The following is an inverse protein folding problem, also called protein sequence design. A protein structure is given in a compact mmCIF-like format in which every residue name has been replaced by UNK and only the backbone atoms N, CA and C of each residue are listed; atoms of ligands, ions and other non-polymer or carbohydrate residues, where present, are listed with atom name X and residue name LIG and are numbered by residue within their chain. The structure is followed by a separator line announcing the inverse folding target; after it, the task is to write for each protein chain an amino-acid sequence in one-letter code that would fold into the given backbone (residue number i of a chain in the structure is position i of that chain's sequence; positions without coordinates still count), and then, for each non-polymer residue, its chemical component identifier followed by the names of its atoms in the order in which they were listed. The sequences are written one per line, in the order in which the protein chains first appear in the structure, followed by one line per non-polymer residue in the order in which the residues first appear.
data_IF_700141304504
#
_entry.id   IF_700141304504
#
_cell.length_a   1.000
_cell.length_b   1.000
_cell.length_c   1.000
_cell.angle_alpha   90.00
_cell.angle_beta   90.00
_cell.angle_gamma   90.00
#
_symmetry.space_group_name_H-M   'P 1'
#
loop_
_entity.id
_entity.type
_entity.pdbx_description
1 polymer ?
#
# COMPACT_ATOMS: atom_id res chain seq x y z
N UNK A 1 -46.67 -39.98 -18.67
CA UNK A 1 -46.86 -40.69 -17.09
C UNK A 1 -46.04 -40.23 -16.61
N UNK A 2 -45.83 -39.91 -15.80
CA UNK A 2 -44.20 -39.72 -14.70
C UNK A 2 -44.71 -40.68 -13.98
N UNK A 3 -45.24 -41.04 -13.51
CA UNK A 3 -45.27 -42.69 -12.57
C UNK A 3 -45.25 -43.90 -13.45
N UNK A 4 -45.50 -43.99 -14.14
CA UNK A 4 -44.54 -44.96 -15.28
C UNK A 4 -43.55 -44.98 -15.50
N UNK A 5 -43.05 -44.05 -15.74
CA UNK A 5 -41.60 -43.46 -15.61
C UNK A 5 -40.15 -43.76 -14.39
N UNK A 6 -40.81 -43.15 -13.60
CA UNK A 6 -39.99 -43.76 -12.23
C UNK A 6 -40.15 -45.22 -12.09
N UNK A 7 -41.32 -45.97 -12.35
CA UNK A 7 -41.34 -47.47 -12.17
C UNK A 7 -40.66 -47.94 -13.13
N UNK A 8 -39.80 -47.81 -14.54
CA UNK A 8 -39.02 -48.39 -15.44
C UNK A 8 -37.50 -47.75 -14.84
N UNK A 9 -37.31 -46.59 -14.11
CA UNK A 9 -36.14 -46.11 -13.85
C UNK A 9 -36.34 -45.61 -12.09
N UNK A 10 -35.92 -47.16 -11.39
CA UNK A 10 -36.26 -46.37 -9.89
C UNK A 10 -35.22 -46.27 -9.51
N UNK A 11 -33.78 -46.18 -10.40
CA UNK A 11 -32.74 -45.96 -9.78
C UNK A 11 -31.87 -44.50 -10.31
N UNK A 12 -33.15 -44.12 -11.08
CA UNK A 12 -32.37 -42.84 -11.60
C UNK A 12 -32.36 -41.56 -10.79
N UNK A 13 -32.60 -41.66 -9.76
CA UNK A 13 -32.57 -40.18 -8.65
C UNK A 13 -31.35 -40.45 -7.53
N UNK A 14 -29.95 -40.65 -7.99
CA UNK A 14 -28.99 -40.15 -7.64
C UNK A 14 -27.84 -39.75 -7.82
N UNK A 15 -27.98 -38.45 -8.39
CA UNK A 15 -27.25 -37.22 -8.98
C UNK A 15 -26.41 -36.60 -8.02
N UNK A 16 -27.20 -36.03 -6.57
CA UNK A 16 -26.19 -35.96 -5.26
C UNK A 16 -25.55 -36.79 -4.45
N UNK A 17 -25.74 -38.24 -4.30
CA UNK A 17 -24.92 -39.05 -3.92
C UNK A 17 -23.59 -39.74 -4.97
N UNK A 18 -23.89 -39.64 -5.99
CA UNK A 18 -22.51 -40.11 -6.95
C UNK A 18 -22.10 -38.90 -7.25
N UNK A 19 -22.39 -37.77 -7.12
CA UNK A 19 -21.11 -36.77 -7.08
C UNK A 19 -20.69 -36.33 -5.62
N UNK A 20 -20.97 -36.68 -4.48
CA UNK A 20 -20.47 -36.78 -3.57
C UNK A 20 -19.29 -38.04 -3.23
N UNK A 21 -19.88 -39.24 -3.39
CA UNK A 21 -18.96 -40.11 -3.55
C UNK A 21 -17.55 -40.06 -4.47
N UNK A 22 -18.10 -39.25 -5.68
CA UNK A 22 -17.02 -38.59 -6.77
C UNK A 22 -16.12 -38.09 -6.07
N UNK A 23 -16.78 -36.84 -5.40
CA UNK A 23 -15.92 -35.91 -4.41
C UNK A 23 -15.04 -36.78 -3.27
N UNK A 24 -15.49 -37.69 -2.96
CA UNK A 24 -14.92 -38.49 -1.70
C UNK A 24 -13.25 -39.61 -2.24
N UNK A 25 -14.02 -39.77 -3.24
CA UNK A 25 -13.22 -40.84 -4.18
C UNK A 25 -11.84 -40.03 -4.49
N UNK A 26 -12.21 -38.68 -5.13
CA UNK A 26 -11.34 -37.61 -5.25
C UNK A 26 -10.78 -37.27 -4.53
N UNK A 27 -10.72 -36.75 -3.12
CA UNK A 27 -10.07 -36.65 -1.98
C UNK A 27 -9.43 -37.52 -1.00
N UNK A 28 -9.61 -39.48 -1.28
CA UNK A 28 -8.65 -40.32 -1.18
C UNK A 28 -7.82 -40.72 -1.98
N UNK A 29 -8.01 -39.89 -3.83
CA UNK A 29 -7.20 -39.95 -4.14
C UNK A 29 -5.85 -38.94 -4.27
N UNK A 30 -6.37 -37.66 -3.96
CA UNK A 30 -5.03 -36.81 -3.86
C UNK A 30 -4.40 -36.88 -2.07
N UNK A 31 -4.75 -38.05 -1.44
CA UNK A 31 -4.36 -37.78 -0.29
C UNK A 31 -3.06 -37.46 0.23
N UNK A 32 -1.85 -37.81 -0.40
CA UNK A 32 -0.63 -37.75 -0.36
C UNK A 32 0.50 -37.10 -1.38
N UNK A 33 0.01 -36.82 -2.24
CA UNK A 33 0.42 -35.86 -3.69
C UNK A 33 0.24 -34.49 -3.82
N UNK A 34 -0.95 -34.29 -3.32
CA UNK A 34 -1.55 -32.88 -3.31
C UNK A 34 -1.90 -32.15 -2.48
N UNK A 35 -1.20 -31.94 -1.18
CA UNK A 35 -0.94 -30.59 -0.53
C UNK A 35 -1.02 -29.61 -1.02
N UNK A 36 -1.82 -28.93 -1.71
CA UNK A 36 -2.06 -28.01 -2.65
C UNK A 36 -1.03 -26.64 -2.06
N UNK A 37 -0.50 -26.72 -1.47
CA UNK A 37 0.48 -25.49 -0.50
C UNK A 37 1.85 -26.02 0.00
N UNK A 38 2.75 -25.86 -0.66
CA UNK A 38 3.60 -26.44 -0.27
C UNK A 38 4.21 -25.08 1.06
N UNK A 39 4.14 -25.46 2.11
CA UNK A 39 4.86 -24.61 3.43
C UNK A 39 6.32 -24.98 3.56
N UNK A 40 7.42 -24.42 4.27
CA UNK A 40 8.67 -25.10 5.01
C UNK A 40 8.32 -25.15 6.10
N UNK A 41 9.00 -26.26 6.83
CA UNK A 41 9.15 -26.61 8.44
C UNK A 41 8.78 -25.46 9.62
N UNK A 42 9.76 -24.52 9.18
CA UNK A 42 9.58 -23.57 9.79
C UNK A 42 8.26 -22.65 9.83
N UNK A 43 7.42 -22.51 8.87
CA UNK A 43 6.46 -21.74 8.60
C UNK A 43 5.30 -22.75 9.19
N UNK A 44 5.31 -23.87 9.45
CA UNK A 44 4.83 -24.86 10.32
C UNK A 44 3.10 -24.58 9.84
N UNK A 45 2.76 -25.12 8.59
CA UNK A 45 1.52 -25.10 7.71
C UNK A 45 0.72 -23.99 7.69
N UNK A 46 1.40 -22.74 7.68
CA UNK A 46 1.05 -21.34 8.09
C UNK A 46 0.54 -20.73 9.28
N UNK A 47 1.29 -21.36 10.21
CA UNK A 47 0.98 -21.17 11.42
C UNK A 47 2.19 -19.70 11.91
N UNK A 48 3.10 -19.89 11.21
CA UNK A 48 4.59 -19.00 11.37
C UNK A 48 5.09 -18.62 10.54
N UNK A 49 5.27 -17.45 10.29
CA UNK A 49 5.98 -16.75 9.23
C UNK A 49 8.02 -16.42 9.31
N UNK A 50 8.15 -17.20 8.51
CA UNK A 50 9.66 -17.29 8.19
C UNK A 50 10.48 -15.84 7.67
N UNK A 51 10.81 -15.16 8.89
CA UNK A 51 11.44 -13.59 7.88
C UNK A 51 12.91 -14.55 8.48
N UNK A 52 13.70 -14.79 8.06
CA UNK A 52 15.09 -15.10 8.34
C UNK A 52 15.80 -14.93 7.26
N UNK A 53 15.25 -15.01 5.81
CA UNK A 53 16.18 -14.58 4.70
C UNK A 53 15.73 -13.57 4.51
N UNK A 54 14.49 -12.84 4.81
CA UNK A 54 14.48 -11.38 4.70
C UNK A 54 15.52 -10.41 5.82
N UNK A 55 15.08 -10.82 6.94
CA UNK A 55 16.58 -10.22 7.45
C UNK A 55 17.93 -10.37 7.38
N UNK A 56 17.81 -11.52 6.49
CA UNK A 56 19.51 -11.58 5.62
C UNK A 56 19.78 -10.34 4.40
N UNK A 57 18.38 -10.43 4.10
CA UNK A 57 18.63 -9.58 3.09
C UNK A 57 18.47 -8.17 3.62
N UNK A 58 17.82 -7.64 4.23
CA UNK A 58 17.93 -6.04 5.13
C UNK A 58 18.82 -5.98 5.39
N UNK A 59 19.66 -6.74 6.54
CA UNK A 59 21.10 -5.91 6.95
C UNK A 59 22.14 -6.15 6.36
N UNK A 60 21.94 -6.73 4.96
CA UNK A 60 22.47 -6.55 3.86
C UNK A 60 23.17 -5.55 2.87
N UNK A 61 21.73 -4.70 3.06
CA UNK A 61 21.30 -3.45 2.36
C UNK A 61 22.83 -2.34 2.94
N UNK A 62 23.54 -1.95 1.74
CA UNK A 62 24.15 -1.24 2.21
C UNK A 62 23.84 0.61 2.96
N UNK A 63 22.52 1.10 2.83
CA UNK A 63 22.23 2.06 3.25
C UNK A 63 22.11 1.73 4.77
N UNK A 64 22.17 0.18 5.60
CA UNK A 64 21.41 -0.34 6.56
C UNK A 64 22.68 -0.58 7.36
N UNK A 65 23.65 -1.57 6.35
CA UNK A 65 25.46 -1.86 6.76
C UNK A 65 25.99 -0.38 6.87
N UNK A 66 26.11 0.24 6.54
CA UNK A 66 26.76 1.52 6.80
C UNK A 66 26.26 2.69 8.13
N UNK A 67 24.80 2.24 8.26
CA UNK A 67 23.81 2.86 9.57
C UNK A 67 24.75 2.36 10.81
N UNK A 68 24.98 3.50 11.37
CA UNK A 68 25.51 3.47 12.91
C UNK A 68 24.26 2.61 13.56
N UNK A 69 23.10 2.68 13.72
CA UNK A 69 21.56 2.89 14.48
C UNK A 69 21.80 0.64 14.08
N UNK A 70 21.81 0.70 12.64
CA UNK A 70 21.44 -0.78 12.23
C UNK A 70 22.67 -1.77 12.00
N UNK A 71 23.70 -1.43 11.87
CA UNK A 71 24.74 -1.77 11.81
C UNK A 71 24.81 -3.24 12.21
N UNK A 72 24.54 -3.36 13.43
CA UNK A 72 24.46 -4.92 14.50
C UNK A 72 23.24 -5.14 14.72
N UNK A 73 22.35 -4.95 14.18
CA UNK A 73 20.76 -5.29 14.19
C UNK A 73 20.46 -6.69 14.61
N UNK A 74 19.92 -7.12 15.55
CA UNK A 74 19.23 -8.51 15.80
C UNK A 74 18.29 -8.78 14.97
N UNK A 75 17.85 -9.98 14.67
CA UNK A 75 16.82 -10.88 14.29
C UNK A 75 15.17 -10.38 15.21
N UNK A 76 15.57 -10.02 16.45
CA UNK A 76 14.38 -9.74 17.09
C UNK A 76 14.43 -8.06 16.85
N UNK A 77 15.38 -7.60 16.98
CA UNK A 77 15.22 -5.69 16.65
C UNK A 77 14.68 -5.49 15.36
N UNK A 78 14.81 -6.91 14.00
CA UNK A 78 14.10 -6.71 12.86
C UNK A 78 12.96 -6.69 12.96
N UNK A 79 12.42 -8.03 13.36
CA UNK A 79 11.10 -7.87 13.55
C UNK A 79 10.24 -7.03 14.27
N UNK A 80 10.97 -6.21 15.02
CA UNK A 80 10.13 -4.71 15.47
C UNK A 80 10.30 -3.75 14.65
N UNK A 81 10.93 -3.70 13.59
CA UNK A 81 11.40 -2.39 12.55
C UNK A 81 10.63 -3.10 11.75
N UNK A 82 10.19 -4.65 10.89
CA UNK A 82 9.66 -4.35 9.68
C UNK A 82 7.93 -4.27 9.84
N UNK A 83 7.58 -4.12 11.09
CA UNK A 83 6.32 -3.59 11.45
C UNK A 83 6.44 -1.65 11.27
N UNK A 84 7.10 -1.35 11.14
CA UNK A 84 7.48 0.18 11.13
C UNK A 84 8.35 0.69 10.08
N UNK A 85 8.23 0.31 8.92
CA UNK A 85 9.25 0.80 7.59
C UNK A 85 9.45 1.82 7.26
N UNK A 86 7.98 2.43 7.67
CA UNK A 86 7.73 4.07 8.00
C UNK A 86 8.56 4.98 8.56
N UNK A 87 9.09 4.49 9.28
CA UNK A 87 10.31 5.52 10.29
C UNK A 87 11.90 5.31 9.89
N UNK A 88 12.02 4.30 8.85
CA UNK A 88 13.15 4.31 8.18
C UNK A 88 13.54 5.84 7.27
N UNK A 89 14.88 6.48 7.33
CA UNK A 89 15.27 7.39 6.47
C UNK A 89 14.91 7.67 5.11
N UNK A 90 14.94 8.49 4.45
CA UNK A 90 15.03 8.40 2.96
C UNK A 90 15.86 8.20 2.16
N UNK A 91 16.98 8.17 2.95
CA UNK A 91 18.66 7.97 2.24
C UNK A 91 18.77 6.27 2.26
N UNK A 92 18.18 5.53 3.06
CA UNK A 92 17.72 4.28 3.16
C UNK A 92 16.63 3.79 2.05
N UNK A 93 15.89 4.61 1.98
CA UNK A 93 14.21 4.37 1.32
C UNK A 93 14.54 4.47 -0.10
N UNK A 94 15.26 5.28 -0.86
CA UNK A 94 15.96 6.06 -1.99
C UNK A 94 17.35 4.93 -2.55
N UNK A 95 17.23 3.53 -2.08
CA UNK A 95 18.44 2.58 -2.47
C UNK A 95 17.74 1.35 -3.37
N UNK A 96 17.95 1.12 -4.42
CA UNK A 96 17.46 -0.22 -5.30
C UNK A 96 17.80 -1.41 -4.42
N UNK A 97 18.92 -1.58 -3.58
CA UNK A 97 19.09 -2.78 -2.81
C UNK A 97 17.37 -3.19 -1.81
N UNK A 98 17.34 -1.62 -1.02
CA UNK A 98 16.34 -1.67 -0.09
C UNK A 98 14.94 -1.45 -0.96
N UNK A 99 14.44 -0.87 -2.19
CA UNK A 99 13.36 -1.80 -3.24
C UNK A 99 13.50 -3.20 -3.75
N UNK A 100 14.57 -3.52 -3.70
CA UNK A 100 14.75 -5.34 -4.21
C UNK A 100 14.26 -5.52 -2.84
N UNK A 101 14.61 -5.45 -1.40
CA UNK A 101 13.99 -6.11 -0.35
C UNK A 101 12.27 -6.30 -0.22
N UNK A 102 11.56 -4.82 -0.02
CA UNK A 102 10.49 -4.82 -0.11
C UNK A 102 9.84 -5.20 -1.45
N UNK A 103 10.17 -5.63 -2.39
CA UNK A 103 9.75 -6.49 -3.60
C UNK A 103 9.84 -8.17 -3.34
N UNK A 104 10.86 -8.13 -2.55
CA UNK A 104 10.76 -9.47 -1.75
C UNK A 104 9.99 -9.77 -0.40
N UNK A 105 10.35 -9.07 0.13
CA UNK A 105 8.96 -8.79 1.39
C UNK A 105 7.72 -9.08 0.94
N UNK A 106 6.97 -8.33 0.06
CA UNK A 106 5.83 -8.16 -0.58
C UNK A 106 5.39 -9.46 -1.06
N UNK A 107 6.33 -10.20 -1.53
CA UNK A 107 6.11 -11.56 -2.37
C UNK A 107 5.68 -12.38 -1.85
N UNK A 108 6.80 -12.55 -0.44
CA UNK A 108 7.13 -13.47 0.57
C UNK A 108 5.59 -13.52 1.65
N UNK A 109 5.14 -11.93 1.99
CA UNK A 109 3.50 -12.36 2.72
C UNK A 109 2.48 -12.31 1.81
N UNK A 110 2.56 -11.45 0.43
CA UNK A 110 1.38 -12.39 -0.57
C UNK A 110 1.01 -13.87 -0.65
N UNK A 111 2.13 -14.22 -1.38
CA UNK A 111 2.54 -16.01 -1.32
C UNK A 111 2.00 -16.95 0.00
N UNK A 112 2.69 -16.12 1.42
CA UNK A 112 1.95 -16.89 2.45
C UNK A 112 0.86 -16.28 2.74
N UNK A 113 -0.10 -15.42 2.40
CA UNK A 113 -1.56 -15.42 2.30
C UNK A 113 -2.04 -16.31 1.93
N UNK A 114 -1.88 -15.95 0.14
CA UNK A 114 -2.44 -16.82 -0.62
C UNK A 114 -2.42 -18.46 0.01
N UNK A 115 -1.45 -19.18 0.52
CA UNK A 115 -0.86 -20.73 0.61
C UNK A 115 -1.82 -20.67 2.21
N UNK A 116 -2.01 -20.04 2.91
CA UNK A 116 -2.23 -20.05 4.17
C UNK A 116 -4.14 -19.76 4.16
N UNK A 117 -4.69 -19.03 3.26
CA UNK A 117 -5.83 -18.50 2.88
C UNK A 117 -6.10 -18.49 1.71
N UNK A 118 -6.04 -19.27 1.28
CA UNK A 118 -7.00 -19.92 0.09
C UNK A 118 -8.24 -19.22 -0.38
N UNK A 119 -9.27 -19.15 0.59
CA UNK A 119 -10.56 -19.04 0.52
C UNK A 119 -10.92 -17.32 0.45
N UNK A 120 -9.39 -16.65 1.19
CA UNK A 120 -9.80 -15.11 0.63
C UNK A 120 -9.65 -14.84 -0.63
N UNK A 121 -10.49 -13.52 -0.74
CA UNK A 121 -10.09 -12.76 -1.92
C UNK A 121 -9.51 -11.56 -1.63
N UNK A 122 -7.81 -11.71 -1.54
CA UNK A 122 -7.00 -10.74 -1.59
C UNK A 122 -6.71 -9.87 -2.26
N UNK A 123 -7.64 -9.96 -3.71
CA UNK A 123 -7.53 -9.13 -4.29
C UNK A 123 -8.69 -7.96 -4.08
N UNK A 124 -9.56 -8.00 -3.51
CA UNK A 124 -10.64 -6.98 -2.68
C UNK A 124 -9.80 -6.91 -1.79
N UNK A 125 -9.05 -7.01 -0.86
CA UNK A 125 -8.45 -6.50 0.80
C UNK A 125 -7.44 -6.10 0.17
N UNK A 126 -6.94 -5.99 -1.04
CA UNK A 126 -5.64 -5.12 -1.69
C UNK A 126 -6.48 -4.19 -2.41
N UNK A 127 -7.48 -4.23 -3.21
CA UNK A 127 -8.08 -2.80 -3.87
C UNK A 127 -8.34 -1.81 -2.56
N UNK A 128 -9.32 -2.74 -1.20
CA UNK A 128 -9.53 -1.44 -0.08
C UNK A 128 -8.43 -0.78 0.14
N UNK A 129 -7.32 -1.59 0.70
CA UNK A 129 -6.14 -0.84 1.50
C UNK A 129 -5.49 -0.33 0.32
N UNK A 130 -5.63 -0.15 -0.98
CA UNK A 130 -5.20 0.86 -1.84
C UNK A 130 -5.86 2.50 -2.05
N UNK A 131 -7.22 2.25 -2.16
CA UNK A 131 -8.14 3.34 -1.65
C UNK A 131 -7.91 3.56 -1.04
N UNK A 132 -7.64 2.98 0.61
CA UNK A 132 -7.56 4.27 2.03
C UNK A 132 -5.95 4.69 1.67
N UNK A 133 -5.29 3.77 0.72
CA UNK A 133 -3.68 4.68 0.63
C UNK A 133 -3.88 5.79 0.03
N UNK A 134 -4.77 5.73 -1.26
CA UNK A 134 -4.74 7.03 -2.11
C UNK A 134 -5.56 7.86 -1.63
N UNK A 135 -6.38 7.38 -0.76
CA UNK A 135 -6.71 8.76 0.05
C UNK A 135 -5.79 9.74 1.22
N UNK A 136 -5.43 8.87 1.84
CA UNK A 136 -4.20 9.58 2.90
C UNK A 136 -3.43 9.92 2.07
N UNK A 137 -2.67 9.50 1.18
CA UNK A 137 -1.47 9.95 0.30
C UNK A 137 -1.92 11.09 -0.56
N UNK A 138 -3.36 11.23 -0.82
CA UNK A 138 -3.65 12.67 -1.30
C UNK A 138 -3.92 13.64 -0.76
N UNK A 139 -3.84 13.14 0.58
CA UNK A 139 -3.88 14.43 1.85
C UNK A 139 -2.55 14.52 2.44
N UNK A 140 -1.50 13.93 1.94
CA UNK A 140 -0.37 13.94 2.65
C UNK A 140 -0.48 13.75 3.69
N UNK A 141 -1.39 12.41 4.75
CA UNK A 141 -1.33 12.31 5.83
C UNK A 141 -0.76 10.81 5.88
N UNK A 142 -0.25 10.57 5.43
CA UNK A 142 0.34 9.15 5.05
C UNK A 142 1.84 9.02 5.89
N UNK A 143 1.80 7.87 6.88
CA UNK A 143 2.70 7.62 7.54
C UNK A 143 4.47 7.60 7.10
N UNK A 144 5.22 8.20 7.69
CA UNK A 144 6.23 8.19 7.51
C UNK A 144 6.90 9.30 5.89
N UNK A 145 5.59 9.63 5.64
CA UNK A 145 5.87 10.47 4.09
C UNK A 145 4.87 11.41 4.53
N UNK A 146 5.76 12.39 5.16
CA UNK A 146 5.56 13.88 5.36
C UNK A 146 4.82 14.98 4.19
N UNK A 147 4.16 15.70 3.99
CA UNK A 147 3.83 16.24 3.28
C UNK A 147 5.40 17.34 2.94
N UNK A 148 5.80 17.67 3.65
CA UNK A 148 7.41 18.44 3.24
C UNK A 148 8.29 17.24 2.47
N UNK A 149 8.55 15.97 2.87
CA UNK A 149 9.49 14.90 2.09
C UNK A 149 8.76 15.19 0.69
N UNK A 150 7.43 14.52 0.57
CA UNK A 150 6.72 14.79 -1.33
C UNK A 150 7.07 15.81 -1.76
N UNK A 151 6.88 16.92 -0.95
CA UNK A 151 7.74 18.25 -2.08
C UNK A 151 8.51 18.45 -2.25
N UNK A 152 9.59 17.62 -1.33
CA UNK A 152 11.12 17.43 -1.80
C UNK A 152 11.12 16.76 -2.90
N UNK A 153 10.43 15.41 -2.58
CA UNK A 153 11.08 14.45 -4.14
C UNK A 153 10.42 14.54 -4.99
N UNK A 154 9.02 15.28 -5.46
CA UNK A 154 8.70 16.01 -6.41
C UNK A 154 9.85 17.04 -7.38
N UNK A 155 10.24 17.57 -6.10
CA UNK A 155 11.63 18.73 -7.36
C UNK A 155 12.38 17.93 -7.34
N UNK A 156 13.04 17.03 -6.79
CA UNK A 156 14.47 16.09 -7.14
C UNK A 156 14.37 15.12 -8.83
N UNK A 157 12.97 14.87 -9.13
CA UNK A 157 12.33 13.91 -9.77
C UNK A 157 11.06 14.18 -10.82
N UNK A 158 11.63 14.72 -11.63
CA UNK A 158 10.30 15.59 -12.25
C UNK A 158 9.34 14.62 -13.18
N UNK A 159 10.37 13.75 -13.77
CA UNK A 159 10.12 12.27 -14.49
C UNK A 159 8.56 10.95 -14.19
N UNK A 160 8.45 11.28 -12.89
CA UNK A 160 7.43 10.06 -12.52
C UNK A 160 6.58 10.88 -11.31
N UNK A 161 5.52 11.06 -11.96
CA UNK A 161 4.61 12.11 -11.40
C UNK A 161 3.19 11.63 -10.38
N UNK A 162 3.55 10.60 -10.51
CA UNK A 162 1.96 9.88 -9.15
C UNK A 162 2.37 9.41 -7.57
N UNK A 163 2.88 10.96 -7.49
CA UNK A 163 3.04 11.40 -5.99
C UNK A 163 2.11 12.37 -5.88
N UNK A 164 1.18 12.71 -5.35
CA UNK A 164 -0.19 14.29 -5.31
C UNK A 164 0.90 15.13 -5.49
N UNK A 165 0.25 15.62 -7.10
CA UNK A 165 0.88 16.43 -7.62
C UNK A 165 0.46 17.92 -6.68
N UNK A 166 1.39 18.75 -6.91
CA UNK A 166 0.76 20.24 -7.08
C UNK A 166 0.18 20.33 -8.45
N UNK A 167 -0.80 21.26 -7.97
CA UNK A 167 -1.79 21.03 -9.37
C UNK A 167 -0.88 21.70 -10.48
N UNK A 168 -1.05 20.98 -11.60
CA UNK A 168 -0.44 21.34 -12.69
C UNK A 168 -1.11 22.65 -13.00
N UNK A 169 -0.37 23.91 -12.45
CA UNK A 169 -0.98 25.26 -13.03
C UNK A 169 -1.21 25.85 -14.06
N UNK A 170 -0.86 25.01 -15.05
CA UNK A 170 -0.97 25.41 -16.94
C UNK A 170 -2.76 24.73 -17.09
N UNK A 171 -2.73 23.67 -16.22
CA UNK A 171 -4.15 23.08 -16.27
C UNK A 171 -5.11 24.32 -15.76
N UNK A 172 -5.60 25.07 -14.81
CA UNK A 172 -5.78 26.09 -14.25
C UNK A 172 -6.09 27.38 -14.68
N UNK A 173 -7.23 28.10 -15.39
CA UNK A 173 -6.98 30.02 -16.02
C UNK A 173 -7.09 30.47 -14.96
N UNK A 174 -7.92 29.76 -13.75
CA UNK A 174 -8.09 31.09 -12.44
C UNK A 174 -8.31 30.63 -11.12
N UNK A 175 -8.21 31.08 -9.89
CA UNK A 175 -8.15 30.58 -8.67
C UNK A 175 -9.59 29.95 -8.72
N UNK A 176 -10.74 30.36 -9.26
CA UNK A 176 -12.21 29.39 -9.25
C UNK A 176 -11.48 28.38 -9.34
N UNK A 177 -10.98 28.07 -10.59
CA UNK A 177 -11.04 26.43 -11.12
C UNK A 177 -10.43 25.61 -10.37
N UNK A 178 -9.39 26.22 -9.14
CA UNK A 178 -9.19 25.21 -8.07
C UNK A 178 -9.91 25.14 -7.29
N UNK A 179 -11.28 25.37 -7.21
CA UNK A 179 -12.37 25.45 -5.92
C UNK A 179 -12.65 23.76 -6.19
N UNK A 180 -12.89 23.49 -7.90
CA UNK A 180 -13.48 22.24 -8.23
C UNK A 180 -12.34 20.97 -7.07
N UNK A 181 -11.12 21.22 -6.83
CA UNK A 181 -10.16 20.42 -5.78
C UNK A 181 -11.27 20.09 -4.90
N UNK A 182 -11.97 20.74 -3.90
CA UNK A 182 -12.45 20.78 -3.01
C UNK A 182 -11.46 21.38 -1.47
N UNK A 183 -12.26 21.67 -0.61
CA UNK A 183 -11.74 22.21 0.49
C UNK A 183 -10.72 22.03 1.20
N UNK A 184 -10.83 20.78 1.57
CA UNK A 184 -10.02 20.06 2.29
C UNK A 184 -8.63 19.46 1.56
N UNK A 185 -8.81 18.98 0.52
CA UNK A 185 -7.52 19.44 -0.36
C UNK A 185 -7.02 20.53 -0.25
N UNK A 186 -7.40 21.85 -0.63
CA UNK A 186 -6.64 22.81 -0.83
C UNK A 186 -6.00 23.20 0.50
N UNK A 187 -6.76 22.85 1.34
CA UNK A 187 -6.07 23.71 2.81
C UNK A 187 -4.78 22.16 3.46
N UNK A 188 -4.99 21.05 2.73
CA UNK A 188 -3.75 20.27 2.91
C UNK A 188 -2.32 20.81 2.02
N UNK A 189 -3.07 21.19 1.10
CA UNK A 189 -1.62 21.96 -0.24
C UNK A 189 -1.36 22.96 0.54
N UNK A 190 -1.72 23.72 1.39
CA UNK A 190 -1.47 25.20 1.76
C UNK A 190 -1.04 25.06 2.96
N UNK A 191 -0.89 23.55 4.00
CA UNK A 191 -0.57 23.79 5.54
C UNK A 191 0.75 22.72 4.54
N UNK A 192 0.77 22.00 3.76
CA UNK A 192 2.16 21.29 3.19
C UNK A 192 3.14 22.39 2.86
N UNK A 193 2.84 23.52 2.15
CA UNK A 193 3.46 24.34 2.21
C UNK A 193 3.94 25.33 3.22
N UNK A 194 3.59 25.42 4.42
CA UNK A 194 3.55 26.02 5.54
C UNK A 194 2.96 27.56 5.40
N UNK A 195 2.08 27.61 4.45
CA UNK A 195 0.80 28.78 4.07
C UNK A 195 -0.69 29.09 5.37
N UNK A 196 -1.21 29.89 5.24
CA UNK A 196 -2.31 29.99 5.89
C UNK A 196 -3.49 29.41 5.19
N UNK A 197 -3.59 28.09 5.81
CA UNK A 197 -4.93 27.14 5.30
C UNK A 197 -6.14 27.57 5.87
N UNK A 198 -6.52 28.78 6.96
CA UNK A 198 -7.92 29.43 7.30
C UNK A 198 -8.92 29.99 6.16
N UNK A 199 -9.71 30.04 6.35
CA UNK A 199 -10.68 30.80 5.41
C UNK A 199 -11.43 30.03 4.82
N UNK A 200 -12.78 30.73 3.51
CA UNK A 200 -13.09 29.78 2.44
C UNK A 200 -12.08 29.09 1.61
N UNK A 201 -13.21 27.96 0.66
CA UNK A 201 -12.39 27.27 -0.38
C UNK A 201 -11.88 28.40 -1.51
N UNK A 202 -12.48 29.63 -1.14
CA UNK A 202 -12.77 30.47 -2.44
C UNK A 202 -10.86 31.71 -2.27
N UNK A 203 -10.83 31.78 -0.86
CA UNK A 203 -9.59 32.14 -0.33
C UNK A 203 -8.40 31.20 -0.03
N UNK A 204 -8.69 30.09 0.17
CA UNK A 204 -7.50 28.87 0.01
C UNK A 204 -7.68 28.74 -1.82
N UNK A 205 -8.09 28.27 -2.56
CA UNK A 205 -8.19 28.39 -3.77
C UNK A 205 -7.39 29.87 -4.47
N UNK A 206 -7.21 30.49 -4.10
CA UNK A 206 -6.63 31.78 -4.57
C UNK A 206 -5.42 32.10 -3.42
N UNK A 207 -4.86 31.77 -2.52
CA UNK A 207 -3.75 31.56 -1.89
C UNK A 207 -2.91 30.69 -2.50
N UNK A 208 -2.96 29.30 -2.73
CA UNK A 208 -2.84 28.45 -3.95
C UNK A 208 -2.32 29.11 -5.07
N UNK A 209 -2.89 29.49 -6.33
CA UNK A 209 -3.30 30.36 -7.25
C UNK A 209 -2.15 31.06 -7.10
N UNK A 210 -1.44 31.42 -6.44
CA UNK A 210 -0.63 32.80 -6.00
C UNK A 210 1.36 32.39 -6.39
N UNK A 211 0.91 30.81 -6.39
CA UNK A 211 2.00 30.31 -6.35
C UNK A 211 2.43 29.95 -8.07
N UNK A 212 1.46 29.96 -9.10
CA UNK A 212 1.37 30.05 -10.55
C UNK A 212 1.79 31.19 -10.87
N UNK A 213 2.44 32.36 -10.39
CA UNK A 213 3.42 33.66 -10.61
C UNK A 213 4.73 34.06 -9.71
N UNK A 214 4.41 33.33 -8.42
CA UNK A 214 5.11 33.53 -7.52
C UNK A 214 5.71 32.35 -6.85
N UNK A 215 7.45 32.06 -6.59
CA UNK A 215 7.54 31.15 -5.62
C UNK A 215 7.22 31.48 -4.45
N UNK A 216 7.67 30.26 -3.34
CA UNK A 216 6.84 30.53 -1.82
C UNK A 216 7.92 31.34 -1.14
N UNK A 217 9.24 31.92 -1.83
CA UNK A 217 10.18 32.37 -1.16
C UNK A 217 9.79 34.01 -1.58
N UNK A 218 9.13 34.26 -2.30
CA UNK A 218 8.89 35.92 -2.95
C UNK A 218 7.69 35.88 -2.16
N UNK A 219 6.36 34.90 -1.65
CA UNK A 219 5.90 35.87 -0.89
C UNK A 219 5.77 36.50 0.54
N UNK A 220 4.70 37.63 0.23
CA UNK A 220 4.63 38.26 1.47
C UNK A 220 4.15 37.69 3.11
N UNK A 221 4.66 37.74 4.31
CA UNK A 221 4.53 37.08 5.32
C UNK A 221 3.44 37.15 5.96
N UNK A 222 2.57 38.12 4.95
CA UNK A 222 1.01 38.17 5.56
C UNK A 222 0.98 36.92 4.94
N UNK A 223 1.07 36.17 3.94
CA UNK A 223 0.43 34.40 4.00
C UNK A 223 1.10 33.27 4.88
N UNK A 224 2.05 33.61 5.69
CA UNK A 224 2.23 32.55 6.79
C UNK A 224 1.67 32.60 7.92
N UNK A 225 1.58 31.58 8.61
CA UNK A 225 0.77 31.92 10.13
C UNK A 225 2.11 32.59 10.84
N UNK A 226 1.46 33.59 11.97
CA UNK A 226 2.19 34.32 13.06
C UNK A 226 3.05 33.01 13.62
N UNK A 227 4.23 33.82 13.25
CA UNK A 227 5.69 32.98 14.27
C UNK A 227 5.06 33.04 15.96
N UNK A 228 5.10 32.00 16.41
CA UNK A 228 4.81 31.47 17.75
C UNK A 228 5.95 31.77 18.54
#
# INVERSE_FOLDING_TARGET
NSKEFHRKYPDTTDTLGSEFEALKKSREKNTDEELLVNFTDEESYGRFLDMNLLYNQFINISGIKSNQRFNRLTYIEYLSIVDRLYDLSLDIKNNSEYESYIYSLKQYLLSFIHRSKPLLDIESEISDSLRIFDEQWSCGDFLGWNTVLLNTILQCNPSNPQIYQLPDFKNYDSSKDLESLGSDQLKNILQSLGLKCGGTITERASRLFTLKRSSIDQLDSSFFPPKK
#
